data_IF_509487583482
#
_entry.id   IF_509487583482
#
_cell.length_a   1.000
_cell.length_b   1.000
_cell.length_c   1.000
_cell.angle_alpha   90.00
_cell.angle_beta   90.00
_cell.angle_gamma   90.00
#
_symmetry.space_group_name_H-M   'P 1'
#
loop_
_entity.id
_entity.type
_entity.pdbx_description
1 polymer ?
#
# COMPACT_ATOMS: atom_id res chain seq x y z
N UNK A 1 19.77 25.14 5.91
CA UNK A 1 17.92 25.55 6.62
C UNK A 1 18.18 25.77 7.15
N UNK A 2 17.59 26.50 8.29
CA UNK A 2 17.43 26.62 10.07
C UNK A 2 15.90 26.88 10.32
N UNK A 3 16.19 26.21 11.26
CA UNK A 3 14.70 25.70 12.48
C UNK A 3 14.33 27.07 13.39
N UNK A 4 12.99 26.94 13.64
CA UNK A 4 13.00 27.74 15.58
C UNK A 4 11.65 27.09 15.73
N UNK A 5 12.69 26.55 17.43
CA UNK A 5 11.13 25.83 17.94
C UNK A 5 10.09 26.63 18.56
N UNK A 6 8.84 26.20 17.78
CA UNK A 6 7.83 27.08 18.40
C UNK A 6 6.92 25.91 19.19
N UNK A 7 6.67 26.34 20.78
CA UNK A 7 6.47 25.72 21.57
C UNK A 7 6.96 24.00 21.67
N UNK A 8 6.07 23.11 22.28
CA UNK A 8 6.38 21.82 22.31
C UNK A 8 5.99 21.35 21.24
N UNK A 9 7.48 20.26 20.49
CA UNK A 9 7.58 19.89 19.05
C UNK A 9 6.88 20.57 17.90
N UNK A 10 6.50 21.32 17.71
CA UNK A 10 6.37 22.11 16.69
C UNK A 10 7.73 23.07 16.16
N UNK A 11 7.94 22.83 15.23
CA UNK A 11 9.28 23.82 13.99
C UNK A 11 9.03 24.50 12.99
N UNK A 12 9.28 25.57 12.70
CA UNK A 12 9.21 26.75 11.81
C UNK A 12 10.66 26.53 11.31
N UNK A 13 10.43 27.35 9.96
CA UNK A 13 12.13 27.72 8.78
C UNK A 13 12.17 28.71 9.31
N UNK A 14 13.48 29.22 9.77
CA UNK A 14 13.39 30.59 10.38
C UNK A 14 12.99 31.52 9.57
N UNK A 15 13.25 31.43 8.23
CA UNK A 15 13.29 32.29 7.35
C UNK A 15 11.74 32.63 6.58
N UNK A 16 10.56 31.68 7.06
CA UNK A 16 9.03 31.80 7.34
C UNK A 16 8.44 32.26 8.47
N UNK A 17 9.31 32.71 9.30
CA UNK A 17 8.34 33.08 10.46
C UNK A 17 7.38 34.12 10.25
N UNK A 18 8.09 34.95 9.89
CA UNK A 18 7.12 36.73 9.72
C UNK A 18 6.37 36.14 8.45
N UNK A 19 6.46 35.59 7.63
CA UNK A 19 5.51 35.00 6.67
C UNK A 19 4.15 34.59 7.29
N UNK A 20 4.19 34.07 8.41
CA UNK A 20 3.31 33.68 8.44
C UNK A 20 2.13 34.32 9.51
N UNK A 21 2.38 35.16 9.97
CA UNK A 21 0.95 36.67 9.99
C UNK A 21 0.34 36.99 8.80
N UNK A 22 0.51 36.94 7.74
CA UNK A 22 0.65 37.40 6.36
C UNK A 22 -0.46 36.25 5.59
N UNK A 23 -0.88 35.15 6.12
CA UNK A 23 -1.27 34.15 5.29
C UNK A 23 -3.05 34.68 4.99
N UNK A 24 -3.35 34.42 3.99
CA UNK A 24 -4.46 34.47 3.85
C UNK A 24 -5.82 33.40 3.37
N UNK A 25 -4.93 32.20 3.67
CA UNK A 25 -5.57 31.38 3.09
C UNK A 25 -4.93 29.68 4.20
N UNK A 26 -5.41 28.95 4.48
CA UNK A 26 -4.79 27.53 4.79
C UNK A 26 -6.03 26.59 4.17
N UNK A 27 -4.73 25.49 3.28
CA UNK A 27 -5.35 24.59 2.57
C UNK A 27 -4.92 23.40 2.81
N UNK A 28 -5.63 22.52 3.32
CA UNK A 28 -5.50 21.39 3.81
C UNK A 28 -5.22 20.28 2.86
N UNK A 29 -4.06 19.29 2.74
CA UNK A 29 -4.33 17.61 2.39
C UNK A 29 -5.33 17.10 3.02
N UNK A 30 -5.80 15.75 2.84
CA UNK A 30 -6.64 15.09 3.20
C UNK A 30 -5.69 14.17 3.92
N UNK A 31 -5.21 13.32 2.75
CA UNK A 31 -4.39 12.03 3.33
C UNK A 31 -3.07 12.45 4.54
N UNK A 32 -3.42 12.01 5.65
CA UNK A 32 -2.29 12.02 6.62
C UNK A 32 -2.34 13.44 7.23
N UNK A 33 -3.35 13.86 6.93
CA UNK A 33 -3.22 15.06 7.42
C UNK A 33 -4.71 15.61 8.09
N UNK A 34 -5.50 15.66 7.28
CA UNK A 34 -7.23 15.50 8.23
C UNK A 34 -7.86 14.36 8.21
N UNK A 35 -7.53 13.26 7.83
CA UNK A 35 -7.39 11.84 7.99
C UNK A 35 -6.28 10.69 8.31
N UNK A 36 -6.08 10.01 8.98
CA UNK A 36 -5.10 8.94 9.08
C UNK A 36 -5.85 7.90 8.27
N UNK A 37 -5.02 7.68 6.90
CA UNK A 37 -5.20 6.37 6.21
C UNK A 37 -4.78 5.32 6.26
N UNK A 38 -3.86 5.41 6.99
CA UNK A 38 -2.44 4.12 7.28
C UNK A 38 -3.28 2.78 8.07
N UNK A 39 -4.22 2.52 8.34
CA UNK A 39 -4.95 1.63 8.80
C UNK A 39 -5.56 1.14 7.75
N UNK A 40 -6.57 1.58 6.01
CA UNK A 40 -7.46 1.26 5.52
C UNK A 40 -6.31 0.51 4.42
N UNK A 41 -4.91 1.46 3.74
CA UNK A 41 -4.20 1.18 3.23
C UNK A 41 -3.59 0.29 3.52
N UNK A 42 -2.86 -0.11 4.78
CA UNK A 42 -2.51 -1.45 5.17
C UNK A 42 -2.73 -2.43 5.20
N UNK A 43 -3.94 -2.84 5.75
CA UNK A 43 -5.14 -3.88 5.21
C UNK A 43 -5.27 -4.30 3.92
N UNK A 44 -5.51 -3.45 3.25
CA UNK A 44 -5.95 -3.35 1.78
C UNK A 44 -4.58 -3.97 0.95
N UNK A 45 -3.76 -3.20 1.19
CA UNK A 45 -2.12 -4.12 0.88
C UNK A 45 -1.95 -5.61 1.27
N UNK A 46 -2.32 -5.98 2.55
CA UNK A 46 -2.34 -7.26 3.19
C UNK A 46 -3.84 -8.10 2.48
N UNK A 47 -4.39 -7.87 2.34
CA UNK A 47 -5.80 -8.54 1.92
C UNK A 47 -5.63 -8.73 0.86
N UNK A 48 -4.95 -8.02 -0.32
CA UNK A 48 -4.85 -7.96 -2.17
C UNK A 48 -3.77 -8.83 -2.26
N UNK A 49 -2.98 -9.01 -1.61
CA UNK A 49 -1.46 -10.02 -1.25
C UNK A 49 -2.37 -11.18 -1.07
N UNK A 50 -3.01 -12.21 -0.14
CA UNK A 50 -3.33 -12.68 0.30
C UNK A 50 -4.04 -13.38 -0.54
N UNK A 51 -5.34 -12.55 -1.25
CA UNK A 51 -6.40 -12.96 -2.30
C UNK A 51 -5.73 -13.24 -3.53
N UNK A 52 -4.65 -12.22 -3.90
CA UNK A 52 -4.31 -12.24 -4.95
C UNK A 52 -3.02 -13.64 -5.03
N UNK A 53 -1.95 -14.03 -4.20
CA UNK A 53 -1.58 -15.29 -3.95
C UNK A 53 -2.06 -16.45 -3.85
N UNK A 54 -3.46 -16.52 -2.94
CA UNK A 54 -4.24 -17.75 -2.80
C UNK A 54 -4.86 -17.93 -3.86
N UNK A 55 -5.76 -16.92 -4.27
CA UNK A 55 -6.65 -17.55 -6.11
C UNK A 55 -5.93 -17.31 -7.48
N UNK A 56 -4.87 -16.69 -7.30
CA UNK A 56 -3.98 -16.45 -8.60
C UNK A 56 -3.19 -17.68 -8.67
N UNK A 57 -1.88 -17.71 -7.61
CA UNK A 57 -0.57 -18.84 -7.16
C UNK A 57 -1.12 -20.16 -6.37
N UNK A 58 -1.86 -20.14 -6.13
CA UNK A 58 -2.94 -21.24 -5.23
C UNK A 58 -2.09 -21.23 -3.56
N UNK A 59 -0.93 -20.01 -3.30
CA UNK A 59 -0.55 -19.74 -2.47
C UNK A 59 -1.40 -19.12 -1.08
N UNK A 60 -2.04 -19.94 -0.14
CA UNK A 60 -2.25 -19.41 1.10
C UNK A 60 -1.24 -18.79 2.35
N UNK A 61 -0.91 -17.82 2.76
CA UNK A 61 -0.82 -17.29 3.46
C UNK A 61 -1.36 -16.67 4.64
N UNK A 62 -0.61 -15.98 5.66
CA UNK A 62 -1.06 -15.20 6.69
C UNK A 62 -0.28 -14.07 6.87
N UNK A 63 -0.21 -13.09 6.61
CA UNK A 63 0.18 -11.76 6.78
C UNK A 63 0.55 -10.76 7.95
N UNK A 64 1.89 -10.77 8.53
CA UNK A 64 1.96 -9.68 9.91
C UNK A 64 2.26 -8.50 9.77
N UNK A 65 2.83 -8.03 10.97
CA UNK A 65 3.39 -7.05 11.32
C UNK A 65 4.57 -6.59 10.25
N UNK A 66 5.54 -7.64 10.00
CA UNK A 66 6.94 -8.23 8.76
C UNK A 66 6.21 -7.10 8.18
N UNK A 67 4.79 -7.69 7.25
CA UNK A 67 4.53 -6.79 5.97
C UNK A 67 4.42 -5.06 6.15
N UNK A 68 4.20 -4.51 7.81
CA UNK A 68 4.07 -3.64 7.65
C UNK A 68 5.32 -2.30 7.65
N UNK A 69 6.30 -3.49 8.24
CA UNK A 69 7.80 -2.76 8.25
C UNK A 69 8.12 -2.58 6.55
N UNK A 70 7.97 -3.91 5.67
CA UNK A 70 8.23 -3.74 4.58
C UNK A 70 7.73 -2.55 3.60
N UNK A 71 6.29 -2.39 3.70
CA UNK A 71 5.19 -1.60 3.71
C UNK A 71 6.14 0.23 3.95
N UNK A 72 6.56 0.08 4.82
CA UNK A 72 7.08 1.52 5.94
C UNK A 72 8.20 1.59 4.81
N UNK A 73 9.47 0.51 5.16
CA UNK A 73 10.36 0.76 4.19
C UNK A 73 10.50 1.19 2.54
N UNK A 74 9.43 0.71 2.14
CA UNK A 74 9.39 1.08 0.48
C UNK A 74 9.07 2.83 0.47
N UNK A 75 8.03 2.96 1.06
CA UNK A 75 7.33 4.34 1.52
C UNK A 75 8.62 5.47 1.60
N UNK A 76 9.54 4.99 2.39
CA UNK A 76 10.78 5.72 2.69
C UNK A 76 11.80 5.78 1.71
N UNK A 77 11.93 5.11 0.48
CA UNK A 77 12.61 5.29 -0.47
C UNK A 77 12.33 6.38 -1.41
N UNK A 78 11.01 6.73 -1.12
CA UNK A 78 10.80 8.09 -1.66
C UNK A 78 9.96 7.52 -3.50
N UNK A 79 10.22 6.87 -3.74
CA UNK A 79 9.70 6.48 -5.41
C UNK A 79 8.73 5.52 -5.62
N UNK A 80 8.17 5.25 -3.91
CA UNK A 80 6.83 4.25 -3.86
C UNK A 80 5.58 4.82 -3.64
N UNK A 81 5.32 5.91 -4.36
CA UNK A 81 3.84 6.56 -3.88
C UNK A 81 2.51 5.96 -4.44
N UNK A 82 2.26 4.76 -5.23
CA UNK A 82 1.55 3.87 -5.23
C UNK A 82 1.46 2.61 -4.72
N UNK A 83 0.09 2.48 -3.91
CA UNK A 83 0.06 1.06 -2.90
C UNK A 83 -0.05 0.30 -3.97
N UNK A 84 -0.49 0.32 -5.35
CA UNK A 84 -0.66 -1.02 -6.31
C UNK A 84 0.92 -1.47 -6.72
N UNK A 85 1.62 -0.72 -6.63
CA UNK A 85 3.09 -1.02 -7.12
C UNK A 85 3.45 -1.80 -5.81
N UNK A 86 3.52 -0.72 -4.39
CA UNK A 86 3.85 -1.81 -3.40
C UNK A 86 3.23 -3.03 -2.75
N UNK A 87 1.68 -3.18 -2.96
CA UNK A 87 1.16 -4.61 -2.85
C UNK A 87 1.68 -5.73 -4.26
N UNK A 88 2.05 -4.81 -5.37
CA UNK A 88 2.33 -5.82 -6.54
C UNK A 88 3.90 -6.38 -5.99
N UNK A 89 4.80 -5.56 -5.56
CA UNK A 89 6.40 -5.32 -5.12
C UNK A 89 6.12 -6.78 -4.14
N UNK A 90 5.14 -6.37 -3.37
CA UNK A 90 5.42 -7.41 -2.17
C UNK A 90 4.87 -8.86 -2.62
N UNK A 91 3.73 -8.62 -3.32
CA UNK A 91 3.45 -10.22 -3.72
C UNK A 91 4.73 -10.50 -4.74
N UNK A 92 5.15 -10.24 -5.63
CA UNK A 92 6.44 -10.70 -6.30
C UNK A 92 7.21 -11.33 -5.35
N UNK A 93 7.82 -10.45 -4.10
CA UNK A 93 8.48 -11.02 -3.43
C UNK A 93 8.74 -12.45 -2.96
N UNK A 94 7.34 -12.64 -2.50
CA UNK A 94 6.87 -13.44 -1.68
C UNK A 94 6.79 -14.64 -2.80
N UNK A 95 6.02 -14.06 -4.26
CA UNK A 95 5.82 -15.80 -4.84
C UNK A 95 7.06 -15.83 -5.42
N UNK A 96 8.87 -14.93 -5.64
CA UNK A 96 10.00 -15.98 -6.03
C UNK A 96 10.04 -16.81 -4.90
N UNK A 97 10.15 -16.84 -3.77
CA UNK A 97 10.30 -17.99 -2.85
C UNK A 97 9.40 -18.98 -2.81
N UNK A 98 8.30 -19.24 -2.87
CA UNK A 98 7.21 -20.00 -3.07
C UNK A 98 7.28 -21.04 -3.61
N UNK A 99 7.37 -22.01 -3.02
CA UNK A 99 7.66 -23.78 -3.41
C UNK A 99 6.44 -24.16 -5.26
N UNK A 100 6.86 -24.47 -6.25
CA UNK A 100 6.66 -25.24 -6.97
C UNK A 100 4.89 -25.01 -7.49
N UNK A 101 4.88 -23.39 -7.84
CA UNK A 101 3.59 -22.63 -8.66
C UNK A 101 3.87 -22.53 -9.81
N UNK A 102 3.83 -23.55 -10.93
CA UNK A 102 3.87 -24.04 -12.14
C UNK A 102 2.60 -23.02 -13.15
N UNK A 103 1.39 -22.47 -12.68
CA UNK A 103 0.62 -21.97 -13.46
C UNK A 103 -0.59 -20.64 -12.46
N UNK A 104 -0.41 -20.01 -12.70
CA UNK A 104 -1.58 -18.74 -12.55
C UNK A 104 -2.52 -19.05 -12.73
N UNK A 105 -3.44 -18.90 -12.08
CA UNK A 105 -5.16 -19.37 -12.54
C UNK A 105 -5.67 -17.88 -14.03
N UNK A 106 -6.07 -18.53 -14.97
CA UNK A 106 -6.56 -17.38 -15.78
C UNK A 106 -7.94 -16.53 -15.20
N UNK A 107 -9.02 -17.14 -14.33
CA UNK A 107 -10.02 -16.71 -13.90
C UNK A 107 -10.30 -16.64 -12.57
N UNK A 108 -11.19 -15.84 -12.27
CA UNK A 108 -11.42 -15.66 -10.60
C UNK A 108 -12.94 -15.44 -10.47
N UNK A 109 -13.24 -16.44 -9.68
CA UNK A 109 -14.33 -16.54 -9.28
C UNK A 109 -14.66 -15.12 -7.91
N UNK A 110 -16.12 -14.71 -7.91
CA UNK A 110 -15.88 -13.83 -6.66
C UNK A 110 -15.56 -14.07 -5.09
N UNK A 111 -14.81 -13.13 -4.79
CA UNK A 111 -14.15 -13.19 -3.19
C UNK A 111 -14.68 -12.44 -2.61
N UNK A 112 -15.16 -13.20 -1.33
CA UNK A 112 -15.37 -12.43 -0.13
C UNK A 112 -14.63 -12.30 0.87
N UNK A 113 -14.30 -10.96 1.46
CA UNK A 113 -13.26 -10.71 1.76
C UNK A 113 -13.45 -11.09 3.49
N UNK A 114 -14.10 -11.71 4.21
CA UNK A 114 -14.59 -11.61 5.34
C UNK A 114 -14.16 -13.03 5.58
N UNK A 115 -13.74 -13.82 4.53
CA UNK A 115 -12.90 -15.12 4.79
C UNK A 115 -11.67 -14.82 4.21
N UNK A 116 -10.67 -13.99 4.41
CA UNK A 116 -9.85 -13.73 4.73
C UNK A 116 -8.45 -12.67 5.76
N UNK A 117 -10.16 -12.12 6.20
CA UNK A 117 -9.72 -11.25 7.94
C UNK A 117 -8.61 -12.33 8.96
N UNK A 118 -8.82 -13.42 8.76
CA UNK A 118 -8.39 -14.18 9.83
C UNK A 118 -7.23 -14.82 9.12
N UNK A 119 -6.80 -14.44 7.74
CA UNK A 119 -5.10 -13.95 7.36
C UNK A 119 -3.98 -12.54 8.15
N UNK A 120 -4.96 -12.26 8.37
CA UNK A 120 -4.22 -10.57 8.76
C UNK A 120 -4.15 -11.09 10.25
N UNK A 121 -2.59 -11.19 10.82
CA UNK A 121 -2.32 -11.34 12.07
C UNK A 121 -1.52 -10.42 12.71
N UNK A 122 -1.28 -9.72 13.96
CA UNK A 122 -0.28 -9.06 14.94
C UNK A 122 1.35 -9.37 14.66
N UNK A 123 1.34 -11.01 15.09
CA UNK A 123 2.63 -11.34 14.68
C UNK A 123 3.26 -11.65 13.33
N UNK A 124 4.45 -12.77 13.14
CA UNK A 124 5.30 -12.40 12.33
C UNK A 124 4.04 -13.09 11.06
N UNK A 125 4.31 -12.87 9.79
CA UNK A 125 4.33 -13.63 8.60
C UNK A 125 3.93 -15.36 8.68
N UNK A 126 3.39 -16.01 7.70
CA UNK A 126 3.40 -17.78 7.58
C UNK A 126 2.79 -18.16 6.48
N UNK A 127 3.05 -18.89 5.93
CA UNK A 127 3.85 -19.85 6.07
C UNK A 127 5.72 -19.63 6.33
N UNK A 128 6.17 -20.30 6.76
CA UNK A 128 8.17 -20.11 6.77
C UNK A 128 8.53 -19.54 5.53
N UNK A 129 7.91 -19.73 4.41
CA UNK A 129 8.82 -18.84 2.63
C UNK A 129 8.31 -17.64 2.70
N UNK A 130 7.36 -17.37 3.50
CA UNK A 130 6.77 -16.07 3.60
C UNK A 130 7.54 -15.34 4.45
N UNK A 131 7.39 -15.31 5.31
CA UNK A 131 8.56 -14.73 6.58
C UNK A 131 9.68 -14.79 5.99
N UNK A 132 10.25 -15.64 5.75
CA UNK A 132 12.08 -15.52 4.86
C UNK A 132 11.85 -14.72 3.13
N UNK A 133 10.94 -14.53 2.59
CA UNK A 133 10.35 -13.72 1.66
C UNK A 133 10.67 -12.24 1.87
N UNK A 134 9.56 -12.06 3.10
CA UNK A 134 9.62 -10.46 3.59
C UNK A 134 10.91 -10.40 4.56
N UNK A 135 11.91 -11.09 4.91
CA UNK A 135 13.17 -10.53 5.61
C UNK A 135 14.19 -10.27 4.61
N UNK A 136 14.09 -11.25 3.64
CA UNK A 136 15.23 -11.06 2.55
C UNK A 136 14.93 -9.60 1.84
N UNK A 137 13.20 -9.54 1.31
CA UNK A 137 12.93 -8.06 0.75
C UNK A 137 13.80 -6.98 1.79
N UNK A 138 13.16 -6.91 3.21
CA UNK A 138 13.48 -5.63 3.78
C UNK A 138 14.72 -5.69 3.98
N UNK A 139 15.77 -6.58 3.95
CA UNK A 139 16.84 -6.18 3.65
C UNK A 139 17.74 -5.36 3.07
N UNK A 140 16.76 -5.84 1.62
CA UNK A 140 17.50 -4.98 -0.10
C UNK A 140 16.79 -3.62 0.78
N UNK A 141 15.53 -3.37 0.93
CA UNK A 141 15.29 -2.30 0.89
C UNK A 141 15.81 -1.30 2.11
N UNK A 142 15.93 -1.90 3.34
CA UNK A 142 17.12 -1.22 4.17
C UNK A 142 19.08 -0.64 3.35
N UNK A 143 19.08 -1.82 2.78
CA UNK A 143 20.15 -1.76 2.07
C UNK A 143 20.52 -0.59 1.33
N UNK A 144 19.14 0.17 0.73
CA UNK A 144 18.85 1.24 -0.12
C UNK A 144 18.75 2.22 0.09
N UNK A 145 18.50 2.66 1.82
CA UNK A 145 17.68 3.59 2.70
C UNK A 145 19.34 4.61 2.14
N UNK A 146 18.34 6.31 2.16
CA UNK A 146 18.79 7.33 1.58
C UNK A 146 18.95 7.28 -0.04
N UNK A 147 18.90 6.12 -0.78
CA UNK A 147 18.60 6.80 -2.18
C UNK A 147 17.36 6.16 -2.50
N UNK A 148 17.36 6.88 -3.68
CA UNK A 148 15.71 7.53 -4.26
C UNK A 148 15.66 6.26 -5.44
N UNK A 149 14.55 5.11 -4.82
CA UNK A 149 14.54 4.07 -5.83
C UNK A 149 12.92 4.00 -6.25
N UNK A 150 12.76 4.23 -7.14
CA UNK A 150 11.72 4.13 -8.00
C UNK A 150 11.08 2.47 -8.63
N UNK A 151 10.14 2.54 -9.61
CA UNK A 151 9.71 0.92 -9.27
C UNK A 151 10.33 -0.13 -10.00
N UNK A 152 11.22 0.82 -11.31
CA UNK A 152 12.03 0.10 -12.05
C UNK A 152 13.25 -0.37 -11.79
N UNK A 153 13.72 0.08 -10.65
CA UNK A 153 14.74 -0.44 -9.21
C UNK A 153 14.13 -1.40 -8.69
N UNK A 154 13.42 -1.45 -7.92
CA UNK A 154 12.86 -2.89 -7.70
C UNK A 154 12.64 -3.77 -8.21
N UNK A 155 11.93 -3.42 -9.60
CA UNK A 155 11.51 -4.40 -10.45
C UNK A 155 12.71 -5.08 -10.95
N UNK A 156 14.19 -4.23 -11.54
CA UNK A 156 15.83 -5.16 -11.51
C UNK A 156 15.76 -6.01 -10.36
N UNK A 157 16.00 -5.51 -9.25
CA UNK A 157 16.31 -6.40 -8.06
C UNK A 157 15.55 -7.33 -8.07
N UNK A 158 14.48 -7.27 -8.10
CA UNK A 158 13.33 -8.72 -8.28
C UNK A 158 13.98 -9.85 -9.61
N UNK A 159 14.04 -9.12 -10.65
CA UNK A 159 14.61 -9.65 -12.06
C UNK A 159 15.52 -10.54 -11.53
N UNK A 160 16.86 -9.68 -10.92
CA UNK A 160 18.36 -10.31 -10.50
C UNK A 160 17.66 -11.79 -9.44
N UNK A 161 16.55 -11.60 -8.65
CA UNK A 161 16.41 -12.80 -7.60
C UNK A 161 15.82 -13.83 -8.51
N UNK A 162 15.23 -13.20 -9.21
CA UNK A 162 14.36 -14.57 -10.07
C UNK A 162 15.25 -15.30 -11.48
N UNK A 163 16.13 -14.49 -11.85
CA UNK A 163 17.07 -14.65 -12.47
C UNK A 163 18.35 -16.34 -11.32
N UNK A 164 18.99 -15.93 -10.42
CA UNK A 164 19.25 -16.96 -9.38
C UNK A 164 18.43 -18.23 -8.71
N UNK A 165 17.29 -17.98 -8.89
CA UNK A 165 16.24 -18.70 -8.56
C UNK A 165 15.71 -19.63 -10.00
N UNK A 166 16.29 -18.84 -10.99
CA UNK A 166 15.40 -19.85 -12.20
C UNK A 166 14.10 -19.73 -12.21
N UNK A 167 13.42 -18.17 -11.76
CA UNK A 167 11.82 -17.94 -12.05
C UNK A 167 11.26 -17.17 -12.80
N UNK A 168 12.82 -16.59 -13.86
CA UNK A 168 12.49 -14.90 -14.71
C UNK A 168 10.67 -15.59 -15.53
N UNK A 169 10.89 -16.69 -15.82
CA UNK A 169 9.54 -17.08 -16.70
C UNK A 169 8.60 -16.93 -16.37
N UNK A 170 8.32 -17.34 -14.64
CA UNK A 170 7.37 -17.15 -13.75
C UNK A 170 7.36 -16.11 -12.92
N UNK A 171 8.39 -15.10 -13.06
CA UNK A 171 7.85 -13.76 -12.66
C UNK A 171 6.77 -13.17 -13.68
N UNK A 172 7.82 -13.27 -15.01
CA UNK A 172 6.74 -12.94 -16.13
C UNK A 172 5.40 -13.11 -16.30
N UNK A 173 5.14 -14.10 -16.30
CA UNK A 173 3.79 -14.54 -16.40
C UNK A 173 2.79 -14.32 -15.33
N UNK A 174 3.51 -13.74 -13.83
CA UNK A 174 2.72 -13.09 -12.93
C UNK A 174 2.32 -12.15 -13.01
N UNK A 175 3.39 -10.80 -13.43
CA UNK A 175 3.26 -9.87 -14.03
C UNK A 175 2.19 -9.85 -14.88
N UNK A 176 1.93 -10.69 -15.78
CA UNK A 176 1.50 -10.30 -17.08
C UNK A 176 0.06 -10.73 -16.35
N UNK A 177 -0.09 -12.05 -15.40
CA UNK A 177 -1.63 -12.20 -14.85
C UNK A 177 -2.03 -10.90 -13.74
N UNK A 178 -1.12 -10.15 -13.34
CA UNK A 178 -1.55 -8.67 -12.19
C UNK A 178 -1.85 -7.83 -13.04
N UNK A 179 -1.54 -7.44 -14.59
CA UNK A 179 -1.86 -6.76 -15.38
C UNK A 179 -1.49 -5.57 -15.22
N UNK A 180 -1.87 -4.26 -15.96
CA UNK A 180 -1.20 -2.91 -15.91
C UNK A 180 -1.56 -2.06 -14.83
N UNK A 181 -0.42 -1.65 -14.15
CA UNK A 181 -1.41 -1.18 -12.80
C UNK A 181 -1.42 0.54 -13.14
N UNK A 182 -2.01 0.34 -13.61
CA UNK A 182 -2.65 2.40 -14.76
C UNK A 182 -3.72 2.56 -13.39
N UNK A 183 -4.75 1.76 -13.67
CA UNK A 183 -6.41 2.59 -13.28
C UNK A 183 -7.61 1.08 -12.98
N UNK A 184 -8.28 1.14 -11.88
CA UNK A 184 -9.26 0.82 -11.90
C UNK A 184 -9.50 -0.14 -13.11
N UNK A 185 -10.00 -1.12 -12.92
CA UNK A 185 -10.59 -2.03 -14.36
C UNK A 185 -9.24 -2.22 -15.70
N UNK A 186 -7.97 -1.78 -15.52
CA UNK A 186 -7.00 -1.73 -16.46
C UNK A 186 -5.91 -3.21 -15.88
N UNK A 187 -5.69 -4.05 -14.85
CA UNK A 187 -5.44 -4.67 -14.63
C UNK A 187 -6.26 -5.67 -13.28
N UNK A 188 -5.98 -7.01 -13.20
CA UNK A 188 -6.52 -7.57 -11.81
C UNK A 188 -5.90 -6.93 -10.36
N UNK A 189 -4.70 -6.55 -10.92
CA UNK A 189 -4.59 -5.70 -9.32
C UNK A 189 -5.26 -5.04 -8.82
N UNK A 190 -5.16 -3.57 -9.73
CA UNK A 190 -5.62 -2.91 -9.96
C UNK A 190 -7.33 -2.93 -9.18
N UNK A 191 -7.51 -3.48 -10.03
CA UNK A 191 -9.50 -3.84 -9.66
C UNK A 191 -9.99 -4.29 -8.29
N UNK A 192 -8.97 -5.42 -8.10
CA UNK A 192 -9.52 -6.34 -6.91
C UNK A 192 -9.22 -5.42 -5.71
N UNK A 193 -7.70 -4.57 -5.79
CA UNK A 193 -7.30 -3.69 -4.98
C UNK A 193 -7.79 -2.25 -4.61
N UNK A 194 -8.67 -1.71 -5.65
CA UNK A 194 -9.93 -0.57 -5.31
C UNK A 194 -11.50 -1.35 -4.98
N UNK A 195 -11.45 -2.59 -5.22
CA UNK A 195 -12.89 -2.65 -4.67
C UNK A 195 -12.74 -3.47 -2.61
N UNK A 196 -11.14 -4.05 -2.93
CA UNK A 196 -10.93 -4.19 -1.03
C UNK A 196 -10.96 -2.89 -0.18
N UNK A 197 -10.27 -1.33 -1.08
CA UNK A 197 -10.44 -0.48 -0.42
C UNK A 197 -11.86 -0.07 0.00
N UNK A 198 -12.50 0.56 -1.42
CA UNK A 198 -13.48 1.42 -1.55
C UNK A 198 -14.59 0.41 -0.81
N UNK A 199 -14.57 -1.17 -1.06
CA UNK A 199 -16.24 -1.93 -0.52
C UNK A 199 -16.76 -1.67 -2.23
N UNK A 200 -17.96 -2.25 -1.61
CA UNK A 200 -19.18 -2.66 -2.88
C UNK A 200 -20.17 -1.35 -3.06
N UNK A 201 -20.36 -0.59 -2.03
CA UNK A 201 -20.98 0.84 -2.31
C UNK A 201 -20.02 2.28 -2.61
N UNK A 202 -18.49 1.90 -2.36
CA UNK A 202 -17.49 2.59 -3.09
C UNK A 202 -17.18 2.88 -4.28
N UNK A 203 -17.20 1.73 -4.38
CA UNK A 203 -16.75 1.30 -6.15
C UNK A 203 -17.90 1.70 -7.10
N UNK A 204 -19.17 1.38 -6.96
CA UNK A 204 -20.56 1.92 -7.52
C UNK A 204 -20.06 3.58 -7.49
N UNK A 205 -20.11 4.05 -6.03
CA UNK A 205 -19.97 5.42 -5.60
C UNK A 205 -18.75 5.99 -6.88
N UNK A 206 -17.53 5.60 -6.89
CA UNK A 206 -16.54 6.27 -7.32
C UNK A 206 -16.54 5.85 -8.98
N UNK A 207 -16.75 4.94 -9.58
CA UNK A 207 -16.78 4.23 -10.38
C UNK A 207 -17.86 4.10 -11.82
N UNK A 208 -18.60 3.78 -10.73
CA UNK A 208 -20.26 3.58 -11.52
C UNK A 208 -21.06 2.34 -12.00
N UNK A 209 -20.05 1.94 -11.11
CA UNK A 209 -20.04 -0.23 -11.76
C UNK A 209 -20.19 -0.80 -10.24
N UNK A 210 -20.99 -2.00 -10.72
CA UNK A 210 -20.70 -2.94 -9.86
C UNK A 210 -18.93 -4.01 -9.48
N UNK A 211 -18.69 -4.23 -8.29
CA UNK A 211 -17.68 -4.71 -8.54
C UNK A 211 -17.36 -5.98 -8.82
N UNK A 212 -16.09 -6.30 -9.70
CA UNK A 212 -16.18 -7.45 -10.56
C UNK A 212 -15.88 -8.84 -9.86
N UNK A 213 -14.54 -8.76 -8.85
CA UNK A 213 -14.42 -9.55 -7.65
C UNK A 213 -14.82 -10.11 -6.23
N UNK A 214 -14.88 -8.38 -6.20
CA UNK A 214 -14.87 -8.62 -4.50
C UNK A 214 -16.27 -8.81 -4.11
N UNK A 215 -16.67 -8.74 -2.61
CA UNK A 215 -17.66 -8.79 -1.96
C UNK A 215 -16.94 -8.34 -0.25
N UNK A 216 -17.54 -6.53 -0.05
CA UNK A 216 -16.82 -6.11 1.14
C UNK A 216 -17.13 -5.02 1.08
N UNK A 217 -17.55 -4.81 2.69
CA UNK A 217 -17.87 -3.26 2.85
C UNK A 217 -16.54 -2.06 2.75
N UNK A 218 -15.05 -2.32 2.41
CA UNK A 218 -14.50 -1.29 2.21
C UNK A 218 -13.53 -1.02 3.76
N UNK A 219 -12.32 -1.44 2.89
CA UNK A 219 -10.93 -1.00 4.21
C UNK A 219 -11.15 0.22 4.76
N UNK A 220 -11.76 1.44 3.74
CA UNK A 220 -11.97 2.71 3.68
C UNK A 220 -12.79 3.14 5.19
N UNK A 221 -13.66 2.22 5.35
CA UNK A 221 -14.37 2.48 6.57
C UNK A 221 -13.47 1.99 8.15
N UNK A 222 -11.58 2.04 8.01
CA UNK A 222 -10.72 1.82 8.98
C UNK A 222 -9.95 3.27 9.87
N UNK A 223 -10.67 4.53 8.25
CA UNK A 223 -10.30 5.92 8.19
C UNK A 223 -10.41 6.49 9.35
N UNK A 224 -9.58 7.45 10.17
CA UNK A 224 -9.50 7.88 11.35
C UNK A 224 -9.53 9.38 11.37
N UNK A 225 -10.44 10.29 11.76
CA UNK A 225 -10.22 11.79 11.65
C UNK A 225 -8.90 12.38 12.49
N UNK A 226 -8.42 12.89 11.33
CA UNK A 226 -7.25 13.57 12.93
C UNK A 226 -7.36 14.71 13.45
N UNK A 227 -8.21 15.46 12.42
CA UNK A 227 -8.46 17.09 13.13
C UNK A 227 -10.11 16.81 13.53
N UNK A 228 -9.94 17.60 14.60
CA UNK A 228 -11.38 17.74 14.90
C UNK A 228 -11.86 19.09 14.44
N UNK A 229 -13.44 18.96 14.58
CA UNK A 229 -14.29 20.25 13.98
C UNK A 229 -13.73 21.63 14.55
N UNK A 230 -13.77 21.50 15.78
CA UNK A 230 -13.33 22.91 16.65
C UNK A 230 -11.85 23.44 16.07
N UNK A 231 -11.00 22.90 15.64
CA UNK A 231 -9.73 23.22 15.41
C UNK A 231 -10.08 23.62 13.75
N UNK A 232 -10.97 23.15 12.89
CA UNK A 232 -11.18 24.07 11.58
C UNK A 232 -11.95 25.15 11.77
N UNK A 233 -12.96 25.35 12.67
CA UNK A 233 -13.36 26.45 13.17
C UNK A 233 -12.27 27.67 13.48
N UNK A 234 -11.90 27.01 14.32
CA UNK A 234 -10.64 28.24 15.28
C UNK A 234 -9.80 28.82 14.02
N UNK A 235 -9.39 27.93 12.98
CA UNK A 235 -8.34 28.20 12.21
C UNK A 235 -9.34 29.35 10.66
N UNK A 236 -10.67 29.19 10.88
CA UNK A 236 -11.30 29.85 10.21
C UNK A 236 -11.69 30.93 10.57
N UNK A 237 -11.93 31.46 11.98
CA UNK A 237 -11.94 32.66 12.37
C UNK A 237 -10.22 33.10 12.25
N UNK A 238 -9.19 32.88 12.20
CA UNK A 238 -7.65 33.36 12.50
C UNK A 238 -7.16 33.55 11.14
N UNK A 239 -7.71 33.36 10.47
CA UNK A 239 -6.96 33.80 8.76
C UNK A 239 -8.03 34.54 8.58
N UNK A 240 -7.88 36.14 8.15
CA UNK A 240 -8.23 37.06 7.82
C UNK A 240 -8.75 36.46 6.47
N UNK A 241 -10.43 36.88 5.58
CA UNK A 241 -10.58 37.15 4.44
C UNK A 241 -10.49 37.95 3.71
#
# INVERSE_FOLDING_TARGET
MSYKLLGEGLLIRSEKFDELSEIEAVVFDIDGTLVDVTKSYYLTIKLTTCVILHKLCGLECRLGSDVDAVINSLKMLGGFNSDWNTAATIIQAIFLHSSDVESCRETLEKIDIENYLDCIVEGESSPEYVKESLKWFSGILKENFGRHLERENIESLLDEEAEKLGRVEALRKLRTSLGPLTSYGSGLLTTIFEEIYLGEEGTRGKYGVDPIYVSWRGAILNEELLIEEETLKELNELVPK
#
